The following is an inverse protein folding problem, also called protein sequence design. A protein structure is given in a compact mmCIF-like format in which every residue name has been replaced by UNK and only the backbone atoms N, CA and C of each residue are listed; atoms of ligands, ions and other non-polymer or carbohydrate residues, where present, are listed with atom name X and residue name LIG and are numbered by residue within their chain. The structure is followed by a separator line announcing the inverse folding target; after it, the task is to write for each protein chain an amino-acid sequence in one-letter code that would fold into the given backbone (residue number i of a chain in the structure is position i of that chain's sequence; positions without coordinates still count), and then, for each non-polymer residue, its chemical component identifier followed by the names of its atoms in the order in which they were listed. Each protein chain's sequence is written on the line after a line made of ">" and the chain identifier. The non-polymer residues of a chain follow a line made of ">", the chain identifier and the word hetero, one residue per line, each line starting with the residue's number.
data_IF_107381975137
#
_entry.id   IF_107381975137
#
_cell.length_a   1.000
_cell.length_b   1.000
_cell.length_c   1.000
_cell.angle_alpha   90.00
_cell.angle_beta   90.00
_cell.angle_gamma   90.00
#
_symmetry.space_group_name_H-M   'P 1'
#
loop_
_entity.id
_entity.type
_entity.pdbx_description
1 polymer ?
#
# COMPACT_ATOMS: atom_id res chain seq x y z
N UNK A 1 -17.77 21.04 10.66
CA UNK A 1 -17.49 19.89 10.94
C UNK A 1 -17.33 19.82 9.29
N UNK A 2 -16.08 19.65 8.98
CA UNK A 2 -15.87 19.77 7.31
C UNK A 2 -16.18 18.28 6.85
N UNK A 3 -16.54 18.36 5.05
CA UNK A 3 -16.80 17.53 4.73
C UNK A 3 -15.94 15.86 4.72
N UNK A 4 -14.62 16.58 4.75
CA UNK A 4 -13.28 15.38 4.97
C UNK A 4 -13.80 14.18 6.41
N UNK A 5 -14.22 15.11 7.60
CA UNK A 5 -14.08 14.51 8.78
C UNK A 5 -15.46 13.55 8.56
N UNK A 6 -16.70 13.89 8.21
CA UNK A 6 -17.75 12.95 7.20
C UNK A 6 -17.08 11.93 6.63
N UNK A 7 -16.18 12.03 5.90
CA UNK A 7 -16.33 10.97 4.53
C UNK A 7 -14.78 10.02 5.49
N UNK A 8 -14.40 10.29 6.50
CA UNK A 8 -13.28 9.59 7.31
C UNK A 8 -13.95 8.74 7.97
N UNK A 9 -15.43 9.36 8.74
CA UNK A 9 -15.91 8.57 9.93
C UNK A 9 -16.53 7.30 9.51
N UNK A 10 -17.18 7.71 8.22
CA UNK A 10 -18.13 6.22 7.07
C UNK A 10 -16.72 5.71 6.69
N UNK A 11 -15.76 5.80 6.32
CA UNK A 11 -14.49 4.97 5.70
C UNK A 11 -14.19 4.21 6.67
N UNK A 12 -14.13 4.89 8.16
CA UNK A 12 -13.87 4.10 9.37
C UNK A 12 -14.75 3.04 9.58
N UNK A 13 -16.29 3.36 9.72
CA UNK A 13 -17.48 2.61 10.02
C UNK A 13 -17.56 1.48 8.68
N UNK A 14 -17.44 1.71 7.57
CA UNK A 14 -17.27 0.48 6.88
C UNK A 14 -16.32 -0.65 6.79
N UNK A 15 -15.02 -0.03 6.99
CA UNK A 15 -13.34 -1.13 7.65
C UNK A 15 -14.14 -1.58 9.19
N UNK A 16 -15.06 -1.24 10.17
CA UNK A 16 -15.56 -1.94 11.00
C UNK A 16 -16.22 -3.11 10.86
N UNK A 17 -17.51 -2.56 9.83
CA UNK A 17 -18.39 -3.76 9.58
C UNK A 17 -17.67 -4.92 8.77
N UNK A 18 -16.90 -4.33 7.23
CA UNK A 18 -15.72 -5.61 6.65
C UNK A 18 -15.31 -6.51 7.82
N UNK A 19 -14.52 -6.14 8.87
CA UNK A 19 -13.86 -6.28 9.99
C UNK A 19 -14.95 -7.54 10.57
N UNK A 20 -15.85 -6.73 10.70
CA UNK A 20 -16.99 -7.74 11.53
C UNK A 20 -17.64 -9.02 10.60
N UNK A 21 -17.96 -8.68 9.85
CA UNK A 21 -18.26 -9.83 8.59
C UNK A 21 -17.36 -10.73 8.20
N UNK A 22 -16.33 -10.37 8.25
CA UNK A 22 -14.99 -11.60 8.21
C UNK A 22 -14.74 -12.26 9.46
N UNK A 23 -14.62 -11.83 9.91
CA UNK A 23 -14.47 -12.39 11.79
C UNK A 23 -16.00 -13.81 11.54
N UNK A 24 -17.22 -13.17 11.93
CA UNK A 24 -18.38 -13.84 12.02
C UNK A 24 -18.55 -14.65 10.69
N UNK A 25 -17.80 -14.34 9.28
CA UNK A 25 -18.93 -15.14 8.06
C UNK A 25 -17.61 -15.64 7.66
N UNK A 26 -16.32 -15.26 7.42
CA UNK A 26 -15.47 -15.22 6.77
C UNK A 26 -14.82 -14.67 5.65
N UNK A 27 -13.70 -14.50 5.63
CA UNK A 27 -12.65 -13.39 4.63
C UNK A 27 -13.98 -13.41 3.55
N UNK A 28 -14.00 -14.02 2.78
CA UNK A 28 -14.94 -14.69 1.49
C UNK A 28 -16.09 -13.90 1.51
N UNK A 29 -17.23 -14.12 2.63
CA UNK A 29 -18.52 -13.53 2.77
C UNK A 29 -18.23 -11.62 2.76
N UNK A 30 -16.94 -11.66 3.42
CA UNK A 30 -15.91 -9.82 3.60
C UNK A 30 -16.10 -9.52 2.46
N UNK A 31 -15.53 -10.16 1.33
CA UNK A 31 -14.67 -9.85 0.10
C UNK A 31 -16.01 -9.58 -0.96
N UNK A 32 -16.76 -10.80 -1.12
CA UNK A 32 -18.12 -10.53 -1.92
C UNK A 32 -19.06 -9.45 -1.47
N UNK A 33 -19.31 -9.22 -0.54
CA UNK A 33 -20.11 -8.44 0.15
C UNK A 33 -19.38 -6.89 -0.03
N UNK A 34 -18.45 -6.86 -0.21
CA UNK A 34 -17.34 -5.08 -0.26
C UNK A 34 -17.65 -5.34 -1.91
N UNK A 35 -17.40 -6.33 -2.42
CA UNK A 35 -17.35 -6.24 -4.33
C UNK A 35 -18.57 -5.86 -4.87
N UNK A 36 -19.42 -6.65 -4.27
CA UNK A 36 -21.04 -5.98 -4.53
C UNK A 36 -21.25 -4.78 -4.35
N UNK A 37 -20.94 -4.59 -3.32
CA UNK A 37 -21.22 -2.94 -2.43
C UNK A 37 -20.48 -1.70 -3.31
N UNK A 38 -19.57 -2.00 -3.84
CA UNK A 38 -18.49 -0.83 -4.50
C UNK A 38 -18.17 -0.71 -5.76
N UNK A 39 -18.06 -2.55 -6.54
CA UNK A 39 -18.27 -2.32 -8.22
C UNK A 39 -19.93 -2.69 -8.46
N UNK A 40 -21.06 -3.29 -7.81
CA UNK A 40 -22.15 -3.29 -8.17
C UNK A 40 -21.86 -5.25 -8.87
N UNK A 41 -20.71 -5.93 -8.98
CA UNK A 41 -20.73 -7.22 -9.14
C UNK A 41 -20.88 -8.25 -8.32
N UNK A 42 -21.39 -9.29 -9.07
CA UNK A 42 -21.22 -10.57 -7.84
C UNK A 42 -19.89 -11.49 -8.22
N UNK A 43 -19.21 -11.86 -6.78
CA UNK A 43 -17.98 -13.10 -6.67
C UNK A 43 -17.66 -14.07 -6.52
N UNK A 44 -17.53 -14.89 -7.97
CA UNK A 44 -17.35 -16.07 -7.55
C UNK A 44 -16.18 -16.71 -7.10
N UNK A 45 -15.94 -16.92 -5.74
CA UNK A 45 -15.07 -17.68 -5.52
C UNK A 45 -15.21 -19.36 -5.59
N UNK A 46 -16.44 -20.24 -5.76
CA UNK A 46 -16.67 -21.49 -5.78
C UNK A 46 -15.79 -22.03 -6.59
N UNK A 47 -16.33 -21.36 -8.31
CA UNK A 47 -16.44 -21.60 -9.00
C UNK A 47 -15.20 -20.19 -10.35
N UNK A 48 -14.06 -20.01 -10.02
CA UNK A 48 -13.39 -18.51 -10.93
C UNK A 48 -13.64 -18.75 -12.03
N UNK A 49 -14.29 -17.64 -12.94
CA UNK A 49 -14.31 -17.61 -14.26
C UNK A 49 -13.77 -16.28 -14.26
N UNK A 50 -14.43 -15.58 -14.15
CA UNK A 50 -13.37 -14.13 -14.31
C UNK A 50 -12.39 -14.07 -13.83
N UNK A 51 -11.21 -13.43 -14.73
CA UNK A 51 -9.86 -12.67 -14.05
C UNK A 51 -10.29 -11.99 -12.61
N UNK A 52 -11.21 -11.31 -12.03
CA UNK A 52 -11.34 -10.63 -10.90
C UNK A 52 -11.54 -11.95 -9.66
N UNK A 53 -12.33 -12.75 -10.32
CA UNK A 53 -12.73 -14.13 -9.55
C UNK A 53 -11.24 -14.87 -8.89
N UNK A 54 -10.53 -15.11 -10.11
CA UNK A 54 -8.86 -15.70 -10.11
C UNK A 54 -8.12 -15.26 -9.29
N UNK A 55 -7.97 -13.77 -9.46
CA UNK A 55 -7.19 -13.09 -8.60
C UNK A 55 -7.75 -13.04 -7.11
N UNK A 56 -8.99 -12.43 -6.93
CA UNK A 56 -9.75 -12.61 -5.32
C UNK A 56 -9.16 -14.10 -5.09
N UNK A 57 -9.53 -15.08 -5.68
CA UNK A 57 -9.44 -16.29 -5.12
C UNK A 57 -7.71 -16.91 -4.63
N UNK A 58 -6.49 -16.52 -5.58
CA UNK A 58 -5.59 -16.35 -5.33
C UNK A 58 -5.23 -15.69 -4.45
N UNK A 59 -5.57 -14.69 -4.21
CA UNK A 59 -5.20 -13.40 -3.23
C UNK A 59 -6.09 -14.17 -1.56
N UNK A 60 -6.67 -14.71 -1.62
CA UNK A 60 -7.89 -15.31 -0.67
C UNK A 60 -6.71 -16.90 -0.10
N UNK A 61 -6.80 -17.71 -1.02
CA UNK A 61 -6.43 -19.24 -0.46
C UNK A 61 -5.66 -19.87 -1.36
N UNK A 62 -4.04 -18.78 -2.14
CA UNK A 62 -3.08 -19.34 -2.65
C UNK A 62 -1.89 -18.37 -1.94
N UNK A 63 -2.14 -18.00 -0.59
CA UNK A 63 -1.10 -16.98 -0.08
C UNK A 63 0.34 -18.21 -0.31
N UNK A 64 0.67 -17.12 -0.42
CA UNK A 64 2.66 -17.92 -0.06
C UNK A 64 3.46 -16.61 0.61
N UNK A 65 4.48 -17.07 1.32
CA UNK A 65 5.59 -16.64 2.26
C UNK A 65 6.34 -15.24 1.32
N UNK A 66 6.02 -15.38 0.22
CA UNK A 66 6.94 -14.72 -1.17
C UNK A 66 5.82 -13.54 -1.48
N UNK A 67 4.57 -13.97 -0.99
CA UNK A 67 3.55 -12.59 -1.75
C UNK A 67 3.97 -11.77 -0.24
N UNK A 68 3.86 -12.09 0.95
CA UNK A 68 3.77 -10.85 1.94
C UNK A 68 5.29 -10.23 1.89
N UNK A 69 6.74 -11.25 1.44
CA UNK A 69 7.91 -10.58 1.18
C UNK A 69 7.54 -9.53 0.29
N UNK A 70 7.24 -9.83 -0.77
CA UNK A 70 7.08 -8.62 -2.07
C UNK A 70 6.42 -7.55 -1.70
N UNK A 71 5.52 -7.69 -0.44
CA UNK A 71 4.50 -6.73 -0.44
C UNK A 71 5.33 -6.04 0.75
N UNK A 72 5.89 -6.50 2.00
CA UNK A 72 6.57 -5.39 2.29
C UNK A 72 7.56 -4.49 1.71
N UNK A 73 7.32 -3.31 1.73
CA UNK A 73 8.02 -2.09 0.81
C UNK A 73 9.70 -2.20 0.98
N UNK A 74 9.74 -2.83 2.60
CA UNK A 74 11.56 -2.80 2.79
C UNK A 74 12.20 -4.06 2.02
N UNK A 75 11.26 -5.27 3.01
CA UNK A 75 11.75 -6.54 2.58
C UNK A 75 11.87 -7.28 0.95
N UNK A 76 10.68 -6.28 0.61
CA UNK A 76 11.26 -6.46 -1.04
C UNK A 76 12.15 -5.92 -1.74
N UNK A 77 12.76 -4.92 -1.01
CA UNK A 77 14.75 -4.73 -1.52
C UNK A 77 15.49 -5.76 -1.65
N UNK A 78 15.61 -6.43 -0.93
CA UNK A 78 16.40 -7.85 -0.75
C UNK A 78 16.24 -9.00 -2.06
N UNK A 79 14.67 -9.06 -2.69
CA UNK A 79 14.68 -9.86 -3.32
C UNK A 79 14.57 -9.37 -4.74
N UNK A 80 14.96 -7.92 -5.04
CA UNK A 80 15.29 -7.14 -6.22
C UNK A 80 16.78 -7.49 -6.04
N UNK A 81 17.22 -7.42 -5.12
CA UNK A 81 18.79 -7.18 -5.34
C UNK A 81 19.31 -8.70 -5.42
N UNK A 82 18.47 -9.69 -5.07
CA UNK A 82 18.75 -10.60 -5.33
C UNK A 82 18.48 -11.55 -6.94
N UNK A 83 17.44 -10.63 -7.58
CA UNK A 83 17.83 -10.35 -9.01
C UNK A 83 18.39 -9.86 -9.88
N UNK A 84 19.59 -8.85 -9.25
CA UNK A 84 20.44 -8.00 -9.74
C UNK A 84 20.02 -7.17 -10.32
N UNK A 85 18.76 -6.53 -9.75
CA UNK A 85 18.22 -5.45 -10.27
C UNK A 85 18.16 -4.24 -8.97
N UNK A 86 19.24 -4.47 -8.02
CA UNK A 86 19.44 -3.65 -7.36
C UNK A 86 19.24 -1.84 -7.39
N UNK A 87 19.85 -1.37 -8.54
CA UNK A 87 20.62 -0.26 -9.12
C UNK A 87 18.69 0.54 -9.48
N UNK A 88 17.88 -0.12 -9.39
CA UNK A 88 16.38 0.11 -10.04
C UNK A 88 15.53 0.69 -8.47
N UNK A 89 16.28 0.57 -7.48
CA UNK A 89 15.91 1.08 -5.84
C UNK A 89 16.01 2.23 -5.45
N UNK A 90 15.08 3.25 -5.26
CA UNK A 90 15.44 4.18 -4.62
C UNK A 90 16.06 4.03 -3.02
N UNK A 91 17.52 4.65 -2.93
CA UNK A 91 18.30 4.46 -2.00
C UNK A 91 17.66 4.99 -0.50
N UNK A 92 17.83 4.09 0.23
CA UNK A 92 17.66 4.49 1.67
C UNK A 92 18.34 5.35 2.70
N UNK A 93 17.84 6.11 3.01
CA UNK A 93 18.47 7.07 3.56
C UNK A 93 18.19 7.52 5.38
N UNK A 94 17.40 6.34 5.80
CA UNK A 94 17.04 5.85 7.45
C UNK A 94 15.99 5.01 7.22
N UNK A 95 16.55 3.95 8.72
CA UNK A 95 15.76 2.75 9.17
C UNK A 95 16.31 1.63 8.84
N UNK A 96 15.40 0.24 8.95
CA UNK A 96 13.62 0.41 9.27
C UNK A 96 14.08 0.86 11.03
N UNK A 97 12.70 1.78 11.23
CA UNK A 97 12.43 1.59 12.23
C UNK A 97 11.00 0.71 12.86
N UNK A 98 10.96 0.55 14.21
CA UNK A 98 9.80 0.05 14.89
C UNK A 98 9.15 0.85 15.64
N UNK A 99 10.04 1.94 16.13
CA UNK A 99 8.36 3.31 16.29
C UNK A 99 9.02 4.66 15.63
N UNK A 100 8.18 5.21 15.99
CA UNK A 100 7.97 6.87 15.35
C UNK A 100 9.48 7.52 16.18
N UNK A 101 9.94 7.46 17.45
CA UNK A 101 10.68 7.50 18.52
C UNK A 101 12.12 7.67 18.18
N UNK A 102 12.65 6.50 17.52
CA UNK A 102 13.38 6.04 17.05
C UNK A 102 14.10 6.85 15.84
N UNK A 103 13.28 7.77 15.35
CA UNK A 103 13.79 8.50 13.75
C UNK A 103 14.37 9.47 14.70
N UNK A 104 15.57 9.56 14.42
CA UNK A 104 16.60 10.54 14.21
C UNK A 104 16.42 11.68 13.21
N UNK A 105 15.51 12.56 13.31
CA UNK A 105 15.45 13.64 11.93
C UNK A 105 17.15 14.53 11.68
N UNK A 106 17.65 14.38 12.28
CA UNK A 106 19.06 15.36 12.09
C UNK A 106 19.56 14.72 11.62
N UNK A 107 19.63 13.43 11.55
CA UNK A 107 20.75 12.36 10.51
C UNK A 107 20.18 12.33 9.09
N UNK A 108 18.72 12.81 9.41
CA UNK A 108 18.36 12.66 7.75
C UNK A 108 19.02 13.91 6.72
N UNK A 109 18.97 13.41 5.68
CA UNK A 109 19.26 14.69 4.38
C UNK A 109 17.92 15.51 4.71
N UNK A 110 18.11 16.66 3.17
CA UNK A 110 17.26 18.05 3.43
C UNK A 110 16.21 17.69 2.99
N UNK A 111 16.03 16.65 2.04
CA UNK A 111 14.47 16.35 1.41
C UNK A 111 14.79 14.41 1.18
N UNK A 112 13.60 13.81 1.81
CA UNK A 112 13.21 12.66 1.33
C UNK A 112 11.90 12.20 1.98
N UNK A 113 11.71 10.68 1.86
CA UNK A 113 10.15 10.15 1.89
C UNK A 113 10.44 9.29 2.83
N UNK A 114 9.42 9.71 3.67
CA UNK A 114 9.15 8.12 4.91
C UNK A 114 7.92 7.66 4.35
N UNK A 115 7.89 5.99 4.86
CA UNK A 115 7.27 5.23 4.40
C UNK A 115 6.85 4.34 5.43
N UNK A 116 5.82 3.37 5.74
CA UNK A 116 5.45 2.78 6.69
C UNK A 116 5.51 1.12 5.15
N UNK A 117 6.04 -0.25 5.74
CA UNK A 117 6.29 -1.43 5.38
C UNK A 117 5.01 -2.20 4.50
N UNK A 118 3.93 -1.93 5.85
CA UNK A 118 2.41 -2.79 5.89
C UNK A 118 1.69 -2.18 5.31
N UNK A 119 1.40 -1.33 4.25
CA UNK A 119 0.14 -0.33 4.00
C UNK A 119 0.28 0.62 2.80
N UNK A 120 -0.97 0.77 2.18
CA UNK A 120 -1.05 1.89 1.08
C UNK A 120 -1.23 3.21 1.73
N UNK A 121 -0.81 4.22 1.14
CA UNK A 121 -0.96 5.48 1.50
C UNK A 121 -0.24 5.76 2.75
N UNK A 122 0.27 5.53 3.34
CA UNK A 122 1.22 5.55 4.45
C UNK A 122 2.44 6.12 4.15
N UNK A 123 3.10 7.27 3.39
CA UNK A 123 3.97 8.32 3.52
C UNK A 123 3.42 9.37 3.27
N UNK A 124 4.59 9.71 3.69
CA UNK A 124 4.79 11.29 4.51
C UNK A 124 6.43 12.03 3.23
N UNK A 125 5.96 12.75 2.15
CA UNK A 125 6.93 13.38 1.59
C UNK A 125 7.74 14.82 1.96
N UNK A 126 8.68 14.76 2.21
CA UNK A 126 9.28 15.97 2.89
C UNK A 126 10.55 16.35 1.87
N UNK A 127 9.95 17.55 0.76
CA UNK A 127 10.75 18.11 -0.40
C UNK A 127 11.83 19.09 0.79
N UNK A 128 10.95 19.88 1.71
CA UNK A 128 12.39 20.38 2.60
C UNK A 128 12.33 20.07 3.99
N UNK A 129 13.47 19.85 4.70
CA UNK A 129 12.97 19.38 6.10
C UNK A 129 12.94 20.44 6.59
N UNK A 130 13.62 21.54 6.53
CA UNK A 130 13.47 23.09 7.34
C UNK A 130 12.50 23.50 7.21
N UNK A 131 11.21 22.97 6.65
CA UNK A 131 9.66 23.73 6.46
C UNK A 131 9.26 22.37 7.32
N UNK A 132 9.49 21.38 7.74
CA UNK A 132 8.60 20.30 8.23
C UNK A 132 7.93 20.32 9.70
N UNK A 133 6.92 19.86 9.59
CA UNK A 133 6.58 19.39 10.94
C UNK A 133 6.43 18.45 11.76
N UNK A 134 7.48 18.50 12.29
CA UNK A 134 7.99 16.71 12.96
C UNK A 134 6.84 16.45 13.86
N UNK A 135 6.25 16.96 14.39
CA UNK A 135 5.03 16.56 15.56
C UNK A 135 4.05 15.99 14.69
N UNK A 136 3.81 16.41 13.84
CA UNK A 136 2.86 15.92 12.91
C UNK A 136 3.23 14.79 11.98
N UNK A 137 4.52 14.33 11.67
CA UNK A 137 5.23 13.52 11.18
C UNK A 137 5.21 11.75 12.07
N UNK A 138 5.33 12.30 13.30
CA UNK A 138 5.61 11.67 14.22
C UNK A 138 3.95 11.14 14.60
N UNK A 139 2.82 11.97 14.18
CA UNK A 139 1.79 11.04 14.88
C UNK A 139 1.01 10.58 13.58
N UNK A 140 1.53 10.95 12.35
CA UNK A 140 1.43 10.74 11.10
C UNK A 140 2.01 8.60 11.18
N UNK A 141 3.00 8.79 11.81
CA UNK A 141 3.91 7.33 11.53
C UNK A 141 3.25 6.28 12.71
N UNK A 142 3.17 6.75 13.54
CA UNK A 142 2.14 6.32 14.90
C UNK A 142 0.64 6.01 14.51
N UNK A 143 0.08 6.71 14.28
CA UNK A 143 -0.92 6.30 13.42
C UNK A 143 -0.79 4.84 12.11
N UNK A 144 0.43 4.66 11.58
CA UNK A 144 0.49 3.74 10.57
C UNK A 144 0.72 2.37 11.29
N UNK A 145 2.05 2.77 12.12
CA UNK A 145 2.63 1.58 13.07
C UNK A 145 0.96 0.70 14.06
N UNK A 146 0.31 1.66 14.08
CA UNK A 146 -1.34 1.05 14.79
C UNK A 146 -1.88 0.44 13.86
N UNK A 147 -1.67 0.68 13.26
CA UNK A 147 -2.95 0.20 11.73
C UNK A 147 -2.52 -1.29 10.89
N UNK A 148 -3.33 -1.88 11.40
CA UNK A 148 -3.50 -3.02 10.23
C UNK A 148 -3.90 -3.04 9.35
N UNK A 149 -3.31 -2.92 8.32
CA UNK A 149 -3.91 -2.68 6.62
C UNK A 149 -4.44 -3.82 6.09
N UNK A 150 -4.05 -5.55 6.07
CA UNK A 150 -4.38 -6.29 5.78
C UNK A 150 -6.01 -6.78 6.52
N UNK A 151 -6.00 -6.29 7.75
CA UNK A 151 -7.25 -6.59 8.60
C UNK A 151 -8.52 -5.64 7.28
N UNK A 152 -8.30 -4.46 7.33
CA UNK A 152 -9.37 -3.49 6.25
C UNK A 152 -9.30 -4.13 5.73
N UNK A 153 -8.55 -4.06 4.85
CA UNK A 153 -8.15 -4.08 3.07
C UNK A 153 -8.66 -5.43 2.16
N UNK A 154 -9.14 -6.70 3.34
CA UNK A 154 -9.24 -8.02 3.22
C UNK A 154 -7.93 -8.35 2.44
N UNK A 155 -6.90 -7.90 2.47
CA UNK A 155 -5.66 -8.84 1.55
C UNK A 155 -4.34 -8.99 2.70
N UNK A 156 -5.38 -10.52 2.86
CA UNK A 156 -4.39 -11.01 4.21
C UNK A 156 -2.68 -11.30 4.02
N UNK A 157 -2.21 -11.26 2.70
CA UNK A 157 -1.43 -11.04 2.69
C UNK A 157 -0.13 -9.69 3.45
N UNK A 158 -0.84 -8.91 3.73
CA UNK A 158 -0.59 -7.68 4.42
C UNK A 158 -0.17 -7.97 5.96
N UNK A 159 -0.87 -9.23 6.53
CA UNK A 159 -0.77 -9.33 8.04
C UNK A 159 0.37 -9.80 8.69
N UNK A 160 1.04 -10.46 7.60
CA UNK A 160 2.46 -10.94 8.24
C UNK A 160 3.09 -9.65 8.13
N UNK A 161 3.43 -8.80 7.65
CA UNK A 161 4.52 -7.69 7.69
C UNK A 161 4.30 -6.91 8.53
N UNK A 162 5.89 -6.90 9.33
CA UNK A 162 6.13 -6.46 10.44
C UNK A 162 5.97 -5.11 10.09
N UNK A 163 5.28 -4.34 11.34
CA UNK A 163 4.88 -2.98 11.09
C UNK A 163 5.91 -2.20 11.57
N UNK A 164 6.82 -1.69 10.66
CA UNK A 164 8.16 -0.71 10.41
C UNK A 164 7.98 0.75 9.67
N UNK A 165 8.54 1.71 9.96
CA UNK A 165 8.79 3.27 9.30
C UNK A 165 10.62 2.88 8.38
N UNK A 166 10.20 3.07 7.20
CA UNK A 166 11.48 3.69 7.00
C UNK A 166 11.79 5.08 5.81
N UNK A 167 13.11 5.20 5.63
CA UNK A 167 13.22 6.53 4.88
C UNK A 167 14.07 6.56 3.58
N UNK A 168 13.73 6.92 2.57
CA UNK A 168 14.37 7.09 1.02
C UNK A 168 14.49 8.09 0.66
N UNK A 169 15.27 8.44 -0.31
CA UNK A 169 15.69 9.58 -1.11
C UNK A 169 14.47 10.02 -1.40
N UNK A 170 13.91 11.19 -1.56
CA UNK A 170 12.82 12.03 -2.05
C UNK A 170 13.51 12.36 -3.68
N UNK A 171 12.63 11.84 -4.42
CA UNK A 171 12.08 11.89 -6.39
C UNK A 171 11.55 13.34 -6.50
N UNK A 172 12.81 13.73 -6.80
CA UNK A 172 12.54 14.92 -7.41
C UNK A 172 11.40 14.77 -8.36
N UNK A 173 10.47 16.15 -8.51
CA UNK A 173 9.59 16.03 -9.81
C UNK A 173 8.25 15.04 -9.29
N UNK A 174 8.47 14.82 -8.33
CA UNK A 174 7.43 13.87 -7.40
C UNK A 174 6.19 13.59 -8.11
N UNK A 175 5.59 15.03 -8.88
CA UNK A 175 4.05 15.61 -8.82
C UNK A 175 4.25 15.52 -10.62
N UNK A 176 5.20 14.68 -11.37
CA UNK A 176 5.70 14.44 -12.90
C UNK A 176 5.73 12.86 -13.15
N UNK A 177 5.98 12.02 -11.70
CA UNK A 177 6.41 10.92 -11.63
C UNK A 177 5.42 9.87 -12.48
N UNK A 178 5.03 9.28 -13.70
CA UNK A 178 4.95 8.33 -14.57
C UNK A 178 4.94 7.20 -13.88
N UNK A 179 3.87 6.01 -13.52
CA UNK A 179 3.59 4.94 -12.63
C UNK A 179 3.57 3.92 -13.81
N UNK A 180 4.47 3.08 -13.67
CA UNK A 180 4.42 1.72 -15.22
C UNK A 180 3.67 0.62 -14.10
N UNK A 181 2.71 0.01 -14.53
CA UNK A 181 1.99 -1.22 -13.91
C UNK A 181 2.09 -2.15 -14.85
N UNK A 182 3.53 -3.10 -14.41
CA UNK A 182 3.74 -4.29 -15.78
C UNK A 182 2.28 -5.10 -15.16
N UNK A 183 1.52 -5.85 -15.93
CA UNK A 183 0.71 -7.09 -15.86
C UNK A 183 1.54 -7.95 -16.52
N UNK A 184 1.00 -8.65 -15.53
CA UNK A 184 2.04 -10.89 -15.98
C UNK A 184 0.63 -11.40 -15.51
N UNK A 185 0.59 -12.37 -16.88
CA UNK A 185 0.03 -13.45 -16.77
C UNK A 185 0.82 -14.88 -16.71
N UNK A 186 1.05 -15.77 -15.89
CA UNK A 186 1.89 -16.89 -15.44
C UNK A 186 3.37 -16.33 -16.23
N UNK A 187 3.45 -15.13 -14.68
CA UNK A 187 5.01 -14.73 -15.59
C UNK A 187 5.53 -13.99 -16.90
N UNK A 188 4.87 -13.75 -17.74
CA UNK A 188 4.98 -13.22 -18.68
C UNK A 188 4.48 -11.86 -18.71
N UNK A 189 5.53 -10.78 -18.91
CA UNK A 189 4.53 -9.23 -18.88
C UNK A 189 3.48 -9.82 -20.46
N UNK A 190 2.47 -8.85 -20.26
CA UNK A 190 1.32 -9.64 -21.37
C UNK A 190 0.96 -7.73 -21.52
N UNK A 191 0.98 -6.53 -21.02
CA UNK A 191 0.95 -5.37 -20.91
C UNK A 191 1.37 -4.11 -19.69
N UNK A 192 1.41 -3.19 -20.42
CA UNK A 192 1.60 -2.09 -19.22
C UNK A 192 0.64 -1.14 -19.02
N UNK A 193 0.13 -0.95 -18.31
CA UNK A 193 -0.91 0.54 -17.91
C UNK A 193 0.21 1.31 -16.78
N UNK A 194 0.13 2.68 -18.21
CA UNK A 194 0.68 3.73 -17.96
C UNK A 194 -0.54 4.54 -17.40
N UNK A 195 0.32 5.61 -15.81
CA UNK A 195 -0.42 6.19 -15.19
C UNK A 195 0.40 7.28 -14.99
N UNK A 196 0.00 9.02 -15.41
CA UNK A 196 0.52 10.04 -15.35
C UNK A 196 -0.46 10.94 -15.20
N UNK A 197 0.54 12.29 -15.04
CA UNK A 197 -0.85 13.46 -14.49
C UNK A 197 -1.39 13.32 -13.30
N UNK A 198 -0.92 12.52 -12.36
CA UNK A 198 -1.18 12.30 -10.86
C UNK A 198 -2.05 13.86 -10.42
N UNK A 199 -3.25 13.65 -9.91
CA UNK A 199 -3.94 14.63 -8.85
C UNK A 199 -3.79 14.51 -7.71
N UNK A 200 -3.87 15.68 -6.70
CA UNK A 200 -4.03 15.13 -5.31
C UNK A 200 -5.17 14.55 -5.06
N UNK A 201 -6.52 14.74 -5.58
CA UNK A 201 -6.90 13.45 -5.30
C UNK A 201 -7.01 11.95 -5.85
N UNK A 202 -6.05 12.04 -6.57
CA UNK A 202 -5.87 10.42 -6.44
C UNK A 202 -5.96 10.28 -8.38
N UNK A 203 -6.74 11.08 -8.76
CA UNK A 203 -7.05 10.54 -10.38
C UNK A 203 -5.47 10.72 -11.05
N UNK A 204 -5.66 10.13 -12.37
CA UNK A 204 -4.28 10.06 -13.09
C UNK A 204 -5.02 10.14 -14.70
N UNK A 205 -4.46 9.92 -15.59
CA UNK A 205 -4.67 9.74 -16.94
C UNK A 205 -3.93 8.22 -17.30
N UNK A 206 -4.85 7.76 -17.60
CA UNK A 206 -4.72 6.17 -17.87
C UNK A 206 -4.30 5.89 -19.53
N UNK A 207 -3.48 4.98 -19.86
CA UNK A 207 -2.80 4.91 -20.95
C UNK A 207 -2.30 3.10 -20.73
N UNK A 208 -2.98 2.14 -21.79
CA UNK A 208 -2.53 0.99 -21.76
C UNK A 208 -2.00 0.79 -23.26
N UNK A 209 -0.41 0.13 -23.05
CA UNK A 209 0.19 -0.52 -24.22
C UNK A 209 1.21 -1.77 -24.17
#
# INVERSE_FOLDING_TARGET
>A
MSEEYCNMNIKMLYAKILSLISATAGVDCAKKFDTKLRFHKELNLKKPITLSDKITYIELHKQSPLASSCTDKFAVREYVEKKGLGNILVPLVGGPWNSAEEVDFTSLPKSFAIKATHGCKMNYLVPDKSKMNISKCRQEMQRWLATTYGGYSLEPHYLSIPHRIYAEEFLENSNQLIDYKIHCLNGKPEFILVCSDRKANGDAAMQVT
#
